data_IF_372305262711
#
_entry.id   IF_372305262711
#
_cell.length_a   1.000
_cell.length_b   1.000
_cell.length_c   1.000
_cell.angle_alpha   90.00
_cell.angle_beta   90.00
_cell.angle_gamma   90.00
#
_symmetry.space_group_name_H-M   'P 1'
#
loop_
_entity.id
_entity.type
_entity.pdbx_description
1 polymer ?
#
# COMPACT_ATOMS: atom_id res chain seq x y z
N UNK A 1 13.13 -16.65 12.82
CA UNK A 1 11.73 -16.52 13.70
C UNK A 1 10.89 -15.78 12.96
N UNK A 2 9.46 -16.82 12.78
CA UNK A 2 8.40 -16.45 11.45
C UNK A 2 7.17 -15.63 12.52
N UNK A 3 7.05 -14.41 12.43
CA UNK A 3 5.92 -13.95 13.15
C UNK A 3 4.50 -15.10 13.15
N UNK A 4 3.89 -15.12 14.12
CA UNK A 4 3.06 -16.17 14.73
C UNK A 4 1.48 -15.39 14.43
N UNK A 5 0.63 -15.94 12.89
CA UNK A 5 -0.38 -15.14 12.85
C UNK A 5 -1.19 -15.06 14.13
N UNK A 6 -1.15 -15.15 15.15
CA UNK A 6 -2.20 -15.23 15.69
C UNK A 6 -2.30 -13.32 16.47
N UNK A 7 -1.30 -12.92 16.44
CA UNK A 7 -1.39 -11.64 16.78
C UNK A 7 -0.87 -10.58 15.49
N UNK A 8 -1.89 -10.07 15.21
CA UNK A 8 -1.26 -9.68 13.92
C UNK A 8 -1.30 -7.86 13.76
N UNK A 9 -0.80 -7.33 13.18
CA UNK A 9 -0.62 -5.52 13.41
C UNK A 9 -1.94 -5.13 13.11
N UNK A 10 -2.15 -4.20 14.05
CA UNK A 10 -3.52 -3.67 13.76
C UNK A 10 -3.06 -2.68 12.18
N UNK A 11 -4.57 -2.09 12.06
CA UNK A 11 -4.50 -1.52 10.52
C UNK A 11 -4.12 -2.37 9.39
N UNK A 12 -3.54 -1.75 8.27
CA UNK A 12 -2.74 -2.59 7.19
C UNK A 12 -2.32 -3.91 7.70
N UNK A 13 -2.31 -5.14 7.17
CA UNK A 13 -1.98 -6.19 7.77
C UNK A 13 -0.04 -5.91 7.09
N UNK A 14 -0.50 -5.53 5.97
CA UNK A 14 0.81 -5.98 4.90
C UNK A 14 1.55 -4.31 5.86
N UNK A 15 1.07 -3.46 6.60
CA UNK A 15 2.20 -2.23 6.33
C UNK A 15 3.74 -2.49 7.51
N UNK A 16 3.78 -3.36 7.94
CA UNK A 16 5.30 -4.07 8.54
C UNK A 16 6.16 -4.82 7.82
N UNK A 17 5.28 -4.76 5.92
CA UNK A 17 6.56 -5.12 5.31
C UNK A 17 6.75 -4.31 3.96
N UNK A 18 5.18 -3.31 3.73
CA UNK A 18 5.49 -2.36 2.75
C UNK A 18 6.19 -1.31 2.64
N UNK A 19 7.13 -1.21 1.51
CA UNK A 19 8.05 -0.14 1.12
C UNK A 19 7.16 1.20 1.16
N UNK A 20 6.27 1.34 1.27
CA UNK A 20 5.25 2.55 0.86
C UNK A 20 4.41 2.54 1.94
N UNK A 21 4.53 1.90 3.17
CA UNK A 21 4.07 1.99 4.00
C UNK A 21 3.78 3.85 4.32
N UNK A 22 2.17 4.39 4.64
CA UNK A 22 2.27 5.22 5.60
C UNK A 22 1.73 5.43 6.74
N UNK A 23 1.64 6.60 7.39
CA UNK A 23 1.31 6.56 8.78
C UNK A 23 -0.15 6.07 8.83
N UNK A 24 -1.33 6.42 8.20
CA UNK A 24 -2.90 5.89 7.78
C UNK A 24 -2.38 4.07 8.06
N UNK A 25 -1.48 3.49 7.67
CA UNK A 25 -1.59 1.88 6.53
C UNK A 25 -1.48 1.38 8.65
N UNK A 26 -0.74 2.26 9.81
CA UNK A 26 -0.57 1.52 10.97
C UNK A 26 -2.24 1.60 11.93
N UNK A 27 -2.93 2.65 11.86
CA UNK A 27 -3.85 3.03 12.35
C UNK A 27 -5.06 2.51 11.89
N UNK A 28 -5.13 2.26 10.31
CA UNK A 28 -6.14 2.61 9.91
C UNK A 28 -6.22 1.30 8.67
N UNK A 29 -7.39 0.12 9.08
CA UNK A 29 -7.79 -1.34 7.99
C UNK A 29 -8.01 -0.48 6.47
N UNK A 30 -7.62 -0.62 5.30
CA UNK A 30 -7.68 -0.39 4.51
C UNK A 30 -9.08 -0.99 3.65
N UNK A 31 -9.58 -0.28 3.03
CA UNK A 31 -11.24 -0.83 2.42
C UNK A 31 -10.50 -1.63 1.21
N UNK A 32 -11.33 -2.56 0.87
CA UNK A 32 -11.37 -3.34 -0.64
C UNK A 32 -11.90 -2.64 -1.66
N UNK A 33 -10.96 -2.50 -2.84
CA UNK A 33 -10.73 -1.90 -3.80
C UNK A 33 -10.54 -2.05 -5.13
N UNK A 34 -11.71 -2.23 -5.99
CA UNK A 34 -11.05 -2.80 -7.38
C UNK A 34 -10.29 -1.76 -8.02
N UNK A 35 -9.16 -2.82 -9.14
CA UNK A 35 -8.82 -1.97 -9.81
C UNK A 35 -8.75 -2.10 -11.19
N UNK A 36 -8.37 -1.30 -12.02
CA UNK A 36 -8.76 -1.82 -13.95
C UNK A 36 -10.11 -2.75 -13.78
N UNK A 37 -9.59 -3.63 -13.50
CA UNK A 37 -11.04 -5.06 -14.08
C UNK A 37 -11.75 -4.90 -12.53
N UNK A 38 -12.91 -5.39 -12.41
CA UNK A 38 -14.15 -5.63 -11.90
C UNK A 38 -13.60 -6.80 -10.54
N UNK A 39 -12.95 -7.83 -11.07
CA UNK A 39 -12.59 -9.22 -10.26
C UNK A 39 -10.79 -8.32 -9.77
N UNK A 40 -10.25 -7.73 -10.33
CA UNK A 40 -9.09 -7.41 -9.94
C UNK A 40 -9.43 -7.06 -8.26
N UNK A 41 -9.37 -7.30 -6.89
CA UNK A 41 -9.47 -6.15 -6.11
C UNK A 41 -8.00 -6.05 -4.94
N UNK A 42 -7.75 -5.00 -4.39
CA UNK A 42 -6.61 -4.54 -3.50
C UNK A 42 -7.36 -3.73 -1.91
N UNK A 43 -6.42 -4.20 -1.22
CA UNK A 43 -6.47 -3.49 0.16
C UNK A 43 -5.30 -2.34 0.06
N UNK A 44 -5.52 -1.45 -0.33
CA UNK A 44 -4.35 -0.37 -0.11
C UNK A 44 -4.90 1.02 -0.14
N UNK A 45 -4.48 2.17 0.68
CA UNK A 45 -4.57 3.01 1.09
C UNK A 45 -4.07 4.11 0.17
N UNK A 46 -2.85 3.63 -1.07
CA UNK A 46 -2.64 4.24 -1.96
C UNK A 46 -3.33 3.82 -3.37
N UNK A 47 -4.78 3.47 -3.25
CA UNK A 47 -5.54 3.48 -4.03
C UNK A 47 -7.03 3.78 -4.11
N UNK A 48 -7.33 4.95 -4.82
CA UNK A 48 -8.28 5.97 -5.14
C UNK A 48 -9.34 4.75 -4.99
N UNK A 49 -10.19 4.83 -3.89
CA UNK A 49 -11.31 4.12 -3.57
C UNK A 49 -12.47 4.05 -5.14
N UNK A 50 -13.03 5.02 -5.82
CA UNK A 50 -13.60 5.56 -6.05
C UNK A 50 -13.37 5.41 -7.37
N UNK A 51 -11.74 5.63 -8.33
CA UNK A 51 -11.41 5.06 -9.11
C UNK A 51 -10.84 3.90 -9.46
N UNK A 52 -10.22 3.82 -8.62
CA UNK A 52 -9.30 2.52 -8.52
C UNK A 52 -8.03 2.52 -9.13
N UNK A 53 -7.73 3.52 -9.52
CA UNK A 53 -6.31 4.45 -9.74
C UNK A 53 -5.59 4.54 -8.64
N UNK A 54 -3.90 3.93 -8.74
CA UNK A 54 -2.98 4.37 -7.71
C UNK A 54 -2.55 5.79 -7.59
N UNK A 55 -3.02 6.46 -6.13
CA UNK A 55 -2.72 7.97 -5.63
C UNK A 55 -1.04 7.58 -5.25
N UNK A 56 -0.32 7.56 -6.76
CA UNK A 56 1.23 7.92 -6.69
C UNK A 56 1.77 9.08 -6.49
N UNK A 57 1.12 9.85 -6.85
CA UNK A 57 1.26 11.05 -5.87
C UNK A 57 1.18 11.38 -4.32
N UNK A 58 0.25 11.15 -3.68
CA UNK A 58 0.74 11.61 -2.13
C UNK A 58 1.63 10.26 -1.85
N UNK A 59 1.76 9.02 -2.05
CA UNK A 59 3.16 8.33 -2.12
C UNK A 59 4.31 8.68 -1.84
N UNK A 60 4.25 9.74 -2.93
CA UNK A 60 5.84 10.39 -3.17
C UNK A 60 5.91 11.52 -2.17
N UNK A 61 4.72 12.18 -1.98
CA UNK A 61 5.27 13.42 -0.82
C UNK A 61 5.14 12.89 0.60
N UNK A 62 4.36 11.95 0.88
CA UNK A 62 4.77 11.49 2.20
C UNK A 62 6.05 10.45 2.41
N UNK A 63 7.23 10.34 1.58
CA UNK A 63 7.73 9.24 1.29
C UNK A 63 9.58 10.07 0.87
N UNK A 64 9.81 11.09 1.27
CA UNK A 64 10.80 12.28 1.46
C UNK A 64 11.94 11.88 1.55
N UNK A 65 12.65 10.82 1.51
CA UNK A 65 13.44 9.88 1.93
C UNK A 65 13.92 8.63 1.08
N UNK A 66 13.77 8.29 -0.28
CA UNK A 66 14.43 7.08 -0.76
C UNK A 66 15.28 7.39 -1.97
N UNK A 67 16.30 8.45 -2.10
CA UNK A 67 16.95 8.50 -3.42
C UNK A 67 17.25 6.94 -3.24
N UNK A 68 16.71 5.99 -4.42
CA UNK A 68 17.60 5.16 -4.65
C UNK A 68 16.43 4.01 -5.47
N UNK A 69 15.50 4.50 -5.97
CA UNK A 69 14.43 3.54 -6.65
C UNK A 69 14.96 3.46 -8.06
N UNK A 70 16.19 2.57 -8.24
CA UNK A 70 16.53 2.84 -9.71
C UNK A 70 15.83 1.81 -10.78
N UNK A 71 16.22 2.48 -12.01
CA UNK A 71 15.19 2.00 -12.98
C UNK A 71 14.14 1.70 -13.30
N UNK A 72 13.48 2.42 -13.95
CA UNK A 72 12.80 1.91 -15.73
C UNK A 72 12.92 -0.07 -15.68
N UNK A 73 10.97 -0.12 -15.37
CA UNK A 73 10.85 -1.36 -15.98
C UNK A 73 10.98 -1.20 -17.54
N UNK A 74 11.73 -1.87 -18.55
CA UNK A 74 11.81 -2.32 -19.95
C UNK A 74 10.19 -3.76 -19.87
N UNK A 75 9.69 -3.40 -21.22
CA UNK A 75 8.86 -4.31 -21.55
C UNK A 75 9.32 -6.08 -21.83
#
# INVERSE_FOLDING_TARGET
>A
DLPSPIDPPSGCYFHTRCPVAIERCVVEEPRLVGVTHPDHLVFCHLVDADTGAPDVARAAEEQGAVEGAGAHHPA
#
